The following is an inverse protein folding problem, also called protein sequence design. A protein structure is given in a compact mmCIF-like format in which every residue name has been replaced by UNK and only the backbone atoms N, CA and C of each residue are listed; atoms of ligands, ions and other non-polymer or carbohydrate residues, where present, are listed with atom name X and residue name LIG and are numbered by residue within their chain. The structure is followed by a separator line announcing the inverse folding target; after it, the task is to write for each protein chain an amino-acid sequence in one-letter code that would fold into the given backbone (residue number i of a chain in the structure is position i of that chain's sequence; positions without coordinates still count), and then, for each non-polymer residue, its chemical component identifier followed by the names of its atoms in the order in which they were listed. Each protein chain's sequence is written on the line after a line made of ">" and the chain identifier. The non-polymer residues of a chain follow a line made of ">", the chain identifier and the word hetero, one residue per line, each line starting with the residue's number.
data_IF_560225144946
#
_entry.id   IF_560225144946
#
_cell.length_a   1.000
_cell.length_b   1.000
_cell.length_c   1.000
_cell.angle_alpha   90.00
_cell.angle_beta   90.00
_cell.angle_gamma   90.00
#
_symmetry.space_group_name_H-M   'P 1'
#
loop_
_entity.id
_entity.type
_entity.pdbx_description
1 polymer ?
#
# COMPACT_ATOMS: atom_id res chain seq x y z
N UNK A 1 -3.79 -5.89 -15.42
CA UNK A 1 -3.14 -5.51 -13.79
C UNK A 1 -3.12 -6.94 -13.42
N UNK A 2 -2.26 -7.65 -12.64
CA UNK A 2 -1.64 -8.53 -11.98
C UNK A 2 -1.93 -8.51 -10.63
N UNK A 3 -1.81 -7.32 -9.93
CA UNK A 3 -2.10 -7.08 -8.25
C UNK A 3 -2.54 -5.80 -8.23
N UNK A 4 -3.24 -5.77 -7.27
CA UNK A 4 -3.76 -3.83 -6.96
C UNK A 4 -3.30 -3.78 -5.49
N UNK A 5 -2.42 -2.51 -5.89
CA UNK A 5 -1.85 -1.86 -4.87
C UNK A 5 -2.52 -1.23 -3.52
N UNK A 6 -2.42 -1.24 -2.07
CA UNK A 6 -3.24 -0.58 -1.22
C UNK A 6 -2.48 -0.38 -0.06
N UNK A 7 -2.96 1.26 0.13
CA UNK A 7 -2.61 1.51 1.65
C UNK A 7 -3.57 1.49 2.59
N UNK A 8 -3.44 0.57 3.90
CA UNK A 8 -4.53 0.49 4.94
C UNK A 8 -4.10 0.85 6.28
N UNK A 9 -4.55 2.28 6.27
CA UNK A 9 -4.44 3.06 8.00
C UNK A 9 -6.36 2.10 9.02
N UNK A 10 -6.14 2.19 10.21
CA UNK A 10 -6.71 1.48 11.59
C UNK A 10 -7.71 2.71 12.06
N UNK A 11 -8.94 2.79 12.16
CA UNK A 11 -9.70 3.79 12.61
C UNK A 11 -9.48 3.74 14.01
N UNK A 12 -9.78 4.60 15.33
CA UNK A 12 -9.50 3.84 16.54
C UNK A 12 -10.28 2.69 17.04
N UNK A 13 -11.64 2.13 16.51
CA UNK A 13 -12.00 0.75 16.53
C UNK A 13 -11.63 -0.23 15.62
N UNK A 14 -10.67 -0.31 15.14
CA UNK A 14 -9.54 -1.02 14.52
C UNK A 14 -10.06 -1.81 13.22
N UNK A 15 -10.65 -0.85 13.02
CA UNK A 15 -11.61 -1.46 11.38
C UNK A 15 -10.58 -0.76 10.34
N UNK A 16 -10.31 -2.00 9.24
CA UNK A 16 -9.02 -1.20 8.22
C UNK A 16 -9.96 -0.63 6.90
N UNK A 17 -9.09 0.56 6.93
CA UNK A 17 -9.86 1.63 5.91
C UNK A 17 -8.45 1.58 5.00
N UNK A 18 -9.25 1.42 3.74
CA UNK A 18 -8.37 1.94 1.89
C UNK A 18 -8.16 3.14 2.28
N UNK A 19 -6.90 3.55 2.52
CA UNK A 19 -6.95 4.92 2.58
C UNK A 19 -5.09 5.34 2.88
N UNK A 20 -4.69 5.93 2.33
CA UNK A 20 -2.99 6.12 2.16
C UNK A 20 -2.45 7.64 3.37
N UNK A 21 -3.42 8.38 3.78
CA UNK A 21 -2.43 9.34 4.80
C UNK A 21 -3.09 9.21 6.18
N UNK A 22 -2.36 9.77 7.11
CA UNK A 22 -2.76 9.51 8.98
C UNK A 22 -4.42 9.90 8.74
N UNK A 23 -4.23 11.34 8.03
CA UNK A 23 -5.10 12.10 8.61
C UNK A 23 -6.48 12.41 7.60
N UNK A 24 -7.18 12.78 7.69
CA UNK A 24 -8.55 13.12 6.83
C UNK A 24 -8.32 14.37 6.03
N UNK A 25 -8.10 14.05 5.32
CA UNK A 25 -7.23 15.77 4.03
C UNK A 25 -8.46 16.24 3.41
N UNK A 26 -8.78 17.38 3.25
CA UNK A 26 -9.56 18.76 3.31
C UNK A 26 -9.43 18.80 1.78
N UNK A 27 -8.24 18.60 1.18
CA UNK A 27 -8.55 18.43 -0.86
C UNK A 27 -9.82 16.65 -0.94
N UNK A 28 -9.53 15.66 -0.26
CA UNK A 28 -10.55 14.55 -0.94
C UNK A 28 -12.03 14.33 0.08
N UNK A 29 -12.07 14.84 1.11
CA UNK A 29 -13.09 14.70 2.17
C UNK A 29 -13.95 15.93 2.21
N UNK A 30 -15.10 16.17 2.45
CA UNK A 30 -16.43 16.76 3.49
C UNK A 30 -16.96 16.13 4.09
N UNK A 31 -17.12 17.02 5.55
CA UNK A 31 -17.82 16.57 6.72
C UNK A 31 -19.21 16.57 5.95
N UNK A 32 -19.82 16.04 6.24
CA UNK A 32 -21.56 16.24 5.98
C UNK A 32 -22.61 16.37 7.82
N UNK A 33 -22.74 15.24 8.40
CA UNK A 33 -22.89 15.37 9.83
C UNK A 33 -22.17 14.93 10.86
N UNK A 34 -22.59 15.44 12.44
CA UNK A 34 -22.06 14.34 12.90
C UNK A 34 -22.42 12.88 13.35
N UNK A 35 -21.31 11.68 13.68
CA UNK A 35 -21.96 10.32 13.80
C UNK A 35 -22.84 10.30 14.60
N UNK A 36 -23.20 11.05 16.00
CA UNK A 36 -24.58 10.98 16.97
C UNK A 36 -24.50 12.78 17.54
N UNK A 37 -25.87 13.44 17.95
CA UNK A 37 -25.82 14.34 18.27
C UNK A 37 -24.87 14.79 19.33
N UNK A 38 -24.46 15.55 19.65
CA UNK A 38 -23.59 16.32 20.63
C UNK A 38 -22.05 16.01 20.34
N UNK A 39 -21.30 15.09 19.40
CA UNK A 39 -20.09 14.68 18.63
C UNK A 39 -19.17 15.45 19.02
N UNK A 40 -18.18 15.35 20.08
CA UNK A 40 -17.07 16.29 20.30
C UNK A 40 -15.93 16.34 19.30
N UNK A 41 -15.53 15.46 18.44
CA UNK A 41 -15.11 14.95 17.55
C UNK A 41 -15.53 15.43 16.26
N UNK A 42 -16.80 16.20 16.08
CA UNK A 42 -16.69 16.77 15.09
C UNK A 42 -16.12 18.07 14.77
N UNK A 43 -16.16 18.72 13.63
CA UNK A 43 -15.58 17.90 12.14
C UNK A 43 -14.70 16.93 12.13
N UNK A 44 -14.57 16.12 11.45
CA UNK A 44 -13.88 15.21 11.56
C UNK A 44 -12.92 14.98 10.51
N UNK A 45 -13.05 16.53 9.26
CA UNK A 45 -11.46 16.46 8.32
C UNK A 45 -10.45 17.06 8.96
N UNK A 46 -9.45 16.67 8.69
CA UNK A 46 -8.06 17.20 9.30
C UNK A 46 -7.71 16.52 10.53
N UNK A 47 -8.50 15.31 11.25
CA UNK A 47 -8.20 14.78 11.95
C UNK A 47 -7.30 13.75 11.97
N UNK A 48 -7.05 12.53 12.57
CA UNK A 48 -6.11 11.70 12.25
C UNK A 48 -7.09 10.40 12.24
N UNK A 49 -7.02 9.58 11.36
CA UNK A 49 -7.90 8.41 11.33
C UNK A 49 -7.88 7.66 12.51
N UNK A 50 -6.89 7.43 12.81
CA UNK A 50 -6.46 6.37 14.16
C UNK A 50 -7.50 7.14 15.72
N UNK A 51 -7.46 8.37 15.31
CA UNK A 51 -8.72 8.77 16.42
C UNK A 51 -9.86 8.89 15.99
N UNK A 52 -10.65 8.80 14.88
CA UNK A 52 -12.02 8.26 14.56
C UNK A 52 -12.53 6.78 14.54
N UNK A 53 -13.41 6.62 14.87
CA UNK A 53 -14.14 5.44 14.67
C UNK A 53 -15.06 5.31 13.28
N UNK A 54 -14.44 4.04 13.08
CA UNK A 54 -15.67 3.78 11.66
C UNK A 54 -16.97 4.52 11.52
N UNK A 55 -17.76 4.40 12.79
CA UNK A 55 -19.09 5.46 12.65
C UNK A 55 -18.79 6.67 11.90
N UNK A 56 -17.94 7.69 12.26
CA UNK A 56 -17.67 8.58 12.51
C UNK A 56 -17.23 8.97 11.17
N UNK A 57 -16.16 8.14 10.46
CA UNK A 57 -15.66 8.18 9.46
C UNK A 57 -16.97 7.70 7.92
N UNK A 58 -17.45 7.39 9.02
CA UNK A 58 -18.64 6.96 7.81
C UNK A 58 -19.87 7.67 7.20
N UNK A 59 -19.65 8.78 7.72
CA UNK A 59 -20.35 10.28 8.08
C UNK A 59 -19.46 10.91 6.67
N UNK A 60 -18.38 11.14 6.26
CA UNK A 60 -17.29 12.05 5.34
C UNK A 60 -17.96 11.01 3.68
N UNK A 61 -18.07 12.56 3.08
CA UNK A 61 -18.07 12.31 1.51
C UNK A 61 -16.43 12.57 1.12
N UNK A 62 -15.70 11.50 0.61
CA UNK A 62 -15.01 11.22 -0.30
C UNK A 62 -14.48 11.43 -1.52
N UNK A 63 -15.23 12.16 -2.23
CA UNK A 63 -15.26 12.50 -3.27
C UNK A 63 -14.87 13.72 -4.35
N UNK A 64 -13.89 14.67 -3.56
CA UNK A 64 -13.51 15.38 -4.39
C UNK A 64 -12.32 15.17 -5.50
N UNK A 65 -12.94 15.42 -6.54
CA UNK A 65 -11.44 15.71 -7.71
C UNK A 65 -10.04 16.13 -7.39
N UNK A 66 -9.58 15.33 -7.45
CA UNK A 66 -8.00 15.86 -7.13
C UNK A 66 -7.62 16.49 -8.23
N UNK A 67 -6.34 17.73 -8.07
CA UNK A 67 -5.78 18.54 -9.14
C UNK A 67 -4.48 17.61 -10.10
N UNK A 68 -3.82 16.57 -9.16
CA UNK A 68 -2.82 15.55 -9.63
C UNK A 68 -3.38 14.90 -10.38
N UNK A 69 -4.54 14.53 -10.53
CA UNK A 69 -5.08 13.07 -11.06
C UNK A 69 -6.25 13.80 -11.75
N UNK A 70 -6.28 14.48 -13.40
CA UNK A 70 -7.27 15.40 -14.11
C UNK A 70 -8.06 14.58 -14.57
N UNK A 71 -7.80 13.10 -15.37
CA UNK A 71 -7.95 11.96 -16.06
C UNK A 71 -9.09 11.09 -14.97
N UNK A 72 -8.98 11.27 -13.69
CA UNK A 72 -9.69 10.68 -12.85
C UNK A 72 -11.19 10.90 -12.63
N UNK A 73 -12.06 10.02 -12.72
CA UNK A 73 -13.28 9.72 -12.79
C UNK A 73 -14.28 10.04 -11.15
N UNK A 74 -14.68 11.46 -11.26
CA UNK A 74 -15.32 11.48 -9.79
C UNK A 74 -16.65 10.21 -9.48
N UNK A 75 -16.84 9.70 -7.97
CA UNK A 75 -17.57 8.85 -7.99
C UNK A 75 -18.56 9.49 -7.11
N UNK A 76 -19.36 10.02 -7.31
CA UNK A 76 -20.00 10.91 -6.59
C UNK A 76 -20.83 10.41 -5.23
N UNK A 77 -20.51 10.81 -4.45
CA UNK A 77 -21.17 10.19 -2.70
C UNK A 77 -20.09 9.11 -2.33
N UNK A 78 -19.02 8.96 -2.83
CA UNK A 78 -18.24 8.36 -2.72
C UNK A 78 -17.43 8.22 -1.12
N UNK A 79 -17.26 7.42 -0.49
CA UNK A 79 -17.05 7.30 0.89
C UNK A 79 -15.61 6.39 1.04
N UNK A 80 -15.09 6.57 2.39
CA UNK A 80 -13.62 5.54 2.24
C UNK A 80 -14.36 4.15 2.67
N UNK A 81 -13.86 3.65 1.65
CA UNK A 81 -13.95 1.66 1.48
C UNK A 81 -13.38 1.09 2.87
N UNK A 82 -13.84 0.26 3.33
CA UNK A 82 -12.96 -0.58 4.32
C UNK A 82 -12.03 -1.82 3.25
N UNK A 83 -10.70 -2.42 3.69
CA UNK A 83 -9.92 -3.50 3.21
C UNK A 83 -11.23 -4.79 2.57
N UNK A 84 -11.95 -5.11 3.68
CA UNK A 84 -12.99 -6.32 3.26
C UNK A 84 -14.27 -5.95 1.33
N UNK A 85 -14.46 -4.36 1.98
CA UNK A 85 -15.01 -4.08 0.36
C UNK A 85 -14.35 -3.81 -0.53
N UNK A 86 -13.17 -3.61 -0.62
CA UNK A 86 -12.18 -4.05 -1.54
C UNK A 86 -11.96 -5.33 -2.19
N UNK A 87 -11.83 -6.68 -1.30
CA UNK A 87 -11.77 -7.72 -1.29
C UNK A 87 -13.18 -8.10 -2.29
N UNK A 88 -14.43 -7.95 -1.27
CA UNK A 88 -15.56 -8.24 -2.47
C UNK A 88 -15.39 -7.44 -3.78
N UNK A 89 -15.20 -5.91 -4.10
CA UNK A 89 -15.58 -5.64 -5.17
C UNK A 89 -14.60 -6.05 -6.13
N UNK A 90 -13.38 -7.02 -5.74
CA UNK A 90 -12.47 -7.05 -6.82
C UNK A 90 -12.75 -8.70 -7.24
N UNK A 91 -13.88 -9.55 -6.45
CA UNK A 91 -14.52 -10.88 -6.35
C UNK A 91 -15.43 -10.54 -7.65
N UNK A 92 -16.46 -9.48 -7.39
CA UNK A 92 -17.47 -9.27 -8.25
C UNK A 92 -16.91 -8.57 -9.84
N UNK A 93 -15.60 -8.91 -10.48
CA UNK A 93 -14.72 -8.72 -11.13
C UNK A 93 -14.86 -9.84 -12.27
N UNK A 94 -14.68 -10.99 -11.67
CA UNK A 94 -13.77 -12.14 -11.82
C UNK A 94 -12.63 -11.96 -11.56
N UNK A 95 -12.63 -11.42 -10.90
CA UNK A 95 -10.79 -10.98 -10.44
C UNK A 95 -10.13 -11.99 -9.53
N UNK A 96 -10.58 -13.46 -9.56
CA UNK A 96 -10.01 -14.70 -9.05
C UNK A 96 -8.62 -14.96 -9.10
N UNK A 97 -7.70 -13.84 -9.83
CA UNK A 97 -6.25 -14.43 -10.02
C UNK A 97 -5.55 -13.01 -10.23
N UNK A 98 -6.44 -12.23 -9.26
CA UNK A 98 -5.40 -10.59 -8.97
C UNK A 98 -5.23 -10.95 -7.74
N UNK A 99 -3.85 -10.05 -7.25
CA UNK A 99 -3.20 -10.24 -5.84
C UNK A 99 -3.53 -8.88 -5.49
N UNK A 100 -3.11 -8.87 -4.20
CA UNK A 100 -3.06 -7.76 -3.20
C UNK A 100 -1.68 -7.32 -3.34
N UNK A 101 -1.52 -6.43 -2.81
CA UNK A 101 0.10 -6.00 -2.05
C UNK A 101 -0.83 -4.85 -0.96
N UNK A 102 -0.48 -4.99 0.38
CA UNK A 102 -1.34 -4.10 1.25
C UNK A 102 -0.32 -3.40 1.70
N UNK A 103 -0.16 -2.01 2.08
CA UNK A 103 0.40 -1.20 2.95
C UNK A 103 -0.28 -1.32 4.05
N UNK A 104 1.60 -1.90 4.62
CA UNK A 104 0.68 -1.27 6.85
C UNK A 104 1.09 0.29 6.93
N UNK A 105 -0.04 1.27 6.95
CA UNK A 105 0.42 2.57 7.29
C UNK A 105 0.80 2.91 8.51
N UNK A 106 1.55 2.47 9.25
CA UNK A 106 2.07 2.58 10.33
C UNK A 106 3.37 3.88 10.28
N UNK A 107 2.78 4.54 11.68
CA UNK A 107 3.69 6.24 11.42
C UNK A 107 4.95 5.66 12.59
N UNK A 108 6.28 5.67 12.06
CA UNK A 108 7.46 5.01 12.99
C UNK A 108 7.66 6.39 13.49
N UNK A 109 7.77 7.07 13.28
CA UNK A 109 8.42 8.48 13.97
C UNK A 109 7.11 9.13 15.05
N UNK A 110 5.85 9.32 14.39
CA UNK A 110 4.86 9.86 15.22
C UNK A 110 3.94 8.71 15.74
N UNK A 111 4.32 7.71 16.50
CA UNK A 111 3.49 6.26 16.89
C UNK A 111 2.50 7.06 17.38
N UNK A 112 1.81 8.37 17.89
CA UNK A 112 0.74 8.54 18.52
C UNK A 112 -0.75 8.20 17.05
N UNK A 113 0.02 8.58 16.23
CA UNK A 113 -0.59 8.90 14.69
C UNK A 113 -1.04 7.21 14.00
N UNK A 114 -1.11 6.19 14.49
CA UNK A 114 -1.35 4.98 14.16
C UNK A 114 -1.05 4.07 15.12
N UNK A 115 -2.20 2.87 14.89
CA UNK A 115 -1.75 1.71 15.86
C UNK A 115 -0.51 1.14 15.77
N UNK A 116 -0.19 0.55 16.89
CA UNK A 116 0.73 -0.54 16.79
C UNK A 116 1.17 -1.55 16.24
N UNK A 117 2.29 -1.58 15.10
CA UNK A 117 2.63 -2.85 14.37
C UNK A 117 2.43 -4.50 14.49
N UNK A 118 1.61 -4.79 15.76
CA UNK A 118 0.66 -6.11 16.46
C UNK A 118 -0.28 -5.64 15.88
N UNK A 119 -1.29 -4.60 15.96
CA UNK A 119 -2.81 -4.09 15.74
C UNK A 119 -2.76 -4.24 14.56
N UNK A 120 -2.15 -3.71 13.58
CA UNK A 120 -1.80 -3.74 12.12
C UNK A 120 -1.99 -5.15 11.42
N UNK A 121 -1.11 -5.93 11.70
CA UNK A 121 -0.77 -7.04 11.52
C UNK A 121 -2.00 -8.04 11.63
N UNK A 122 -2.52 -8.42 13.25
CA UNK A 122 -3.23 -9.07 13.68
C UNK A 122 -4.36 -8.90 12.76
N UNK A 123 -5.27 -7.16 12.80
CA UNK A 123 -6.18 -6.71 12.05
C UNK A 123 -6.38 -7.15 10.57
N UNK A 124 -5.05 -6.82 9.55
CA UNK A 124 -5.17 -7.31 8.06
C UNK A 124 -5.42 -8.55 8.11
N UNK A 125 -4.71 -9.60 8.65
CA UNK A 125 -4.50 -11.08 8.82
C UNK A 125 -5.41 -11.96 8.76
N UNK A 126 -6.51 -10.97 9.57
CA UNK A 126 -7.93 -11.25 10.09
C UNK A 126 -8.70 -11.24 8.70
N UNK A 127 -8.40 -10.31 8.45
CA UNK A 127 -9.47 -10.08 7.15
C UNK A 127 -8.92 -10.62 5.94
N UNK A 128 -7.81 -10.99 5.54
CA UNK A 128 -7.13 -11.92 4.59
C UNK A 128 -7.81 -13.40 5.11
N UNK A 129 -7.65 -13.94 6.00
CA UNK A 129 -7.86 -14.93 6.41
C UNK A 129 -9.29 -15.34 6.22
N UNK A 130 -10.09 -14.49 6.63
CA UNK A 130 -11.53 -14.50 6.60
C UNK A 130 -12.09 -14.47 4.56
N UNK A 131 -11.88 -13.73 4.31
CA UNK A 131 -11.70 -13.38 2.74
C UNK A 131 -11.14 -14.60 1.51
N UNK A 132 -9.89 -15.49 2.34
CA UNK A 132 -9.62 -16.82 2.40
C UNK A 132 -8.51 -16.10 1.02
N UNK A 133 -8.01 -15.21 1.14
CA UNK A 133 -7.01 -14.48 0.42
C UNK A 133 -5.47 -14.74 0.49
N UNK A 134 -4.98 -15.71 2.01
CA UNK A 134 -3.47 -15.63 1.69
C UNK A 134 -2.49 -16.10 0.54
N UNK A 135 -3.23 -17.01 -0.15
CA UNK A 135 -2.36 -17.46 -1.39
C UNK A 135 -2.09 -15.96 -2.32
N UNK A 136 -2.84 -14.75 -1.93
CA UNK A 136 -2.70 -13.65 -2.50
C UNK A 136 -2.40 -12.26 -2.64
N UNK A 137 -1.78 -12.39 -1.26
CA UNK A 137 -1.54 -11.19 -0.65
C UNK A 137 -0.30 -10.84 -0.67
N UNK A 138 0.37 -9.92 -0.67
CA UNK A 138 1.74 -9.65 -0.23
C UNK A 138 1.83 -8.75 0.99
N UNK A 139 2.10 -8.36 2.04
CA UNK A 139 2.17 -7.50 2.94
C UNK A 139 3.75 -6.23 2.54
N UNK A 140 3.16 -5.11 2.67
CA UNK A 140 4.50 -4.04 2.87
C UNK A 140 3.89 -3.20 3.57
N UNK A 141 5.62 -2.72 4.23
CA UNK A 141 5.09 -1.79 4.61
C UNK A 141 6.90 -0.81 5.00
N UNK A 142 6.70 0.83 5.49
CA UNK A 142 8.26 1.37 5.43
C UNK A 142 8.05 1.32 7.22
N UNK A 143 7.43 0.39 7.67
CA UNK A 143 7.93 0.28 8.77
C UNK A 143 7.91 -0.94 9.00
N UNK A 144 9.28 -1.25 9.03
CA UNK A 144 9.90 -2.74 8.72
C UNK A 144 9.54 -3.47 10.08
N UNK A 145 9.54 -2.93 11.56
CA UNK A 145 8.64 -4.07 12.74
C UNK A 145 7.69 -4.70 12.36
N UNK A 146 6.90 -4.23 11.61
CA UNK A 146 5.63 -5.44 11.34
C UNK A 146 6.00 -6.29 9.99
N UNK A 147 6.82 -6.04 9.37
CA UNK A 147 7.19 -7.45 8.53
C UNK A 147 7.41 -8.63 9.52
N UNK A 148 8.29 -8.54 10.39
CA UNK A 148 8.41 -10.08 11.22
C UNK A 148 7.52 -10.62 11.83
N UNK A 149 6.40 -9.71 12.21
CA UNK A 149 5.20 -10.17 12.65
C UNK A 149 4.16 -10.63 11.93
N UNK A 150 4.16 -10.14 10.65
CA UNK A 150 3.87 -10.89 9.11
C UNK A 150 4.16 -12.38 9.08
N UNK A 151 5.67 -12.44 9.00
CA UNK A 151 6.40 -13.81 8.71
C UNK A 151 5.50 -14.81 10.21
N UNK A 152 5.99 -14.21 11.63
CA UNK A 152 5.23 -14.94 12.34
C UNK A 152 4.08 -15.65 12.21
N UNK A 153 3.36 -15.03 11.65
CA UNK A 153 1.66 -15.27 11.86
C UNK A 153 0.97 -16.02 10.23
N UNK A 154 1.79 -15.44 9.47
CA UNK A 154 1.53 -16.41 8.10
C UNK A 154 2.96 -16.04 7.65
N UNK A 155 3.46 -17.71 8.05
CA UNK A 155 5.07 -17.59 6.46
C UNK A 155 5.00 -17.78 5.22
N UNK A 156 3.54 -18.35 4.75
CA UNK A 156 3.58 -17.93 3.60
C UNK A 156 3.08 -16.42 2.54
N UNK A 157 3.29 -15.91 3.76
CA UNK A 157 3.17 -14.61 2.44
C UNK A 157 4.18 -13.90 2.40
N UNK A 158 4.22 -13.27 1.50
CA UNK A 158 5.68 -12.56 0.41
C UNK A 158 6.02 -11.31 1.65
N UNK A 159 6.65 -10.73 1.92
CA UNK A 159 6.97 -9.14 2.46
C UNK A 159 7.69 -8.97 2.13
N UNK A 160 7.02 -6.78 1.64
CA UNK A 160 7.47 -5.67 0.58
C UNK A 160 8.34 -4.82 1.70
N UNK A 161 9.58 -4.76 1.51
CA UNK A 161 9.81 -3.82 2.28
C UNK A 161 10.22 -2.74 1.42
N UNK A 162 9.31 -1.43 1.62
CA UNK A 162 8.99 -0.25 1.38
C UNK A 162 10.59 1.11 1.67
N UNK A 163 11.41 1.44 1.18
CA UNK A 163 12.10 2.23 1.57
C UNK A 163 12.38 3.19 0.71
N UNK A 164 12.61 4.70 1.02
CA UNK A 164 13.10 5.67 0.57
C UNK A 164 14.30 6.18 1.01
N UNK A 165 14.94 7.50 0.87
CA UNK A 165 16.22 8.15 1.37
C UNK A 165 15.54 8.88 2.64
N UNK A 166 14.18 9.17 2.85
CA UNK A 166 13.29 9.75 4.11
C UNK A 166 13.59 8.59 5.63
N UNK A 167 13.45 7.29 4.95
CA UNK A 167 13.25 5.78 5.78
C UNK A 167 14.23 5.06 6.10
N UNK A 168 14.89 4.76 4.61
CA UNK A 168 16.91 4.33 4.75
C UNK A 168 18.05 5.01 4.85
N UNK A 169 18.53 5.78 6.29
CA UNK A 169 19.13 6.29 6.71
C UNK A 169 19.46 5.77 8.34
N UNK A 170 20.90 6.38 8.66
CA UNK A 170 21.25 6.30 9.78
C UNK A 170 20.28 6.84 11.12
N UNK A 171 19.76 5.57 12.11
CA UNK A 171 19.38 6.19 13.13
C UNK A 171 17.81 5.87 12.92
N UNK A 172 17.29 5.43 11.60
CA UNK A 172 16.27 5.50 11.18
C UNK A 172 14.88 4.73 12.20
N UNK A 173 13.59 4.68 12.90
CA UNK A 173 12.64 4.27 13.25
C UNK A 173 11.73 3.81 12.54
N UNK A 174 12.21 3.80 11.20
CA UNK A 174 11.09 3.11 10.07
C UNK A 174 11.77 1.00 10.12
N UNK A 175 13.13 1.10 10.52
CA UNK A 175 13.78 0.17 10.08
C UNK A 175 13.57 -1.35 11.19
N UNK A 176 13.36 -0.69 12.36
CA UNK A 176 12.97 -1.74 13.70
C UNK A 176 14.11 -2.26 13.90
N UNK A 177 14.93 -3.41 14.04
CA UNK A 177 15.72 -4.42 14.33
C UNK A 177 16.69 -4.03 13.30
N UNK A 178 16.34 -4.02 12.02
CA UNK A 178 17.63 -4.16 11.05
C UNK A 178 18.43 -3.10 10.94
N UNK A 179 19.89 -3.30 10.96
CA UNK A 179 20.41 -2.28 11.04
C UNK A 179 20.59 -1.55 9.74
N UNK A 180 20.91 -0.69 9.69
CA UNK A 180 21.03 0.58 8.73
C UNK A 180 22.71 -0.14 8.50
N UNK A 181 23.19 0.12 7.09
CA UNK A 181 24.39 -0.50 6.67
C UNK A 181 24.42 0.56 5.08
N UNK A 182 25.44 0.50 4.46
CA UNK A 182 25.81 1.14 3.25
C UNK A 182 24.67 0.24 2.04
N UNK A 183 24.40 -1.71 2.39
CA UNK A 183 23.59 -2.14 1.25
C UNK A 183 22.42 -2.40 1.75
N UNK A 184 21.38 -1.93 1.31
CA UNK A 184 20.11 -2.21 1.84
C UNK A 184 19.24 -3.67 1.17
N UNK A 185 20.03 -3.89 -0.08
CA UNK A 185 19.77 -5.42 -0.47
C UNK A 185 20.72 -6.78 1.06
N UNK A 186 21.26 -6.63 1.40
CA UNK A 186 21.71 -7.02 2.22
C UNK A 186 21.28 -7.15 3.40
N UNK A 187 20.80 -6.00 3.66
CA UNK A 187 19.92 -5.88 4.80
C UNK A 187 18.41 -6.47 4.89
N UNK A 188 17.77 -6.73 3.23
CA UNK A 188 16.55 -6.90 3.52
C UNK A 188 16.40 -8.33 3.22
N UNK A 189 17.86 -8.45 2.50
CA UNK A 189 18.03 -9.92 2.50
C UNK A 189 18.07 -11.17 3.55
N UNK A 190 19.29 -10.41 4.39
CA UNK A 190 19.59 -10.90 5.79
C UNK A 190 17.85 -10.77 7.39
N UNK A 191 17.64 -10.25 6.46
CA UNK A 191 16.17 -9.95 7.62
C UNK A 191 14.77 -11.41 6.86
N UNK A 192 14.90 -11.55 5.53
CA UNK A 192 14.62 -12.62 5.24
C UNK A 192 12.95 -12.13 4.43
N UNK A 193 13.19 -10.69 4.13
CA UNK A 193 12.26 -10.53 3.23
C UNK A 193 12.04 -10.80 1.66
N UNK A 194 11.32 -11.25 0.99
CA UNK A 194 10.81 -11.62 -0.62
C UNK A 194 10.96 -10.36 -1.43
N UNK A 195 10.75 -9.30 -1.35
CA UNK A 195 11.00 -8.02 -2.27
C UNK A 195 11.39 -6.88 -1.82
N UNK A 196 12.29 -5.97 -2.76
CA UNK A 196 13.02 -4.87 -2.24
C UNK A 196 11.95 -4.04 -2.76
N UNK A 197 11.07 -2.99 -2.02
CA UNK A 197 10.44 -1.87 -3.38
C UNK A 197 10.72 -0.51 -2.82
N UNK A 198 11.44 0.02 -3.32
CA UNK A 198 12.59 1.37 -3.25
C UNK A 198 10.87 2.41 -3.79
N UNK A 199 11.85 3.43 -3.92
CA UNK A 199 11.51 4.68 -4.72
C UNK A 199 12.30 4.62 -5.69
N UNK A 200 11.33 4.83 -6.91
CA UNK A 200 11.80 4.76 -8.57
C UNK A 200 13.14 5.12 -8.35
N UNK A 201 13.43 6.31 -8.14
CA UNK A 201 15.03 6.89 -8.37
C UNK A 201 16.05 6.25 -7.57
N UNK A 202 15.83 5.55 -6.55
CA UNK A 202 16.64 5.09 -6.17
C UNK A 202 17.00 3.50 -6.80
N UNK A 203 16.09 3.14 -7.83
CA UNK A 203 16.84 2.09 -8.57
C UNK A 203 17.76 2.60 -10.08
N UNK A 204 18.77 1.17 -9.80
CA UNK A 204 19.79 1.58 -10.88
C UNK A 204 19.99 -0.17 -11.34
N UNK A 205 20.65 -0.50 -12.39
CA UNK A 205 20.91 -1.90 -13.06
C UNK A 205 21.78 -2.77 -11.89
N UNK A 206 22.32 -2.04 -11.00
CA UNK A 206 23.55 -2.33 -10.11
C UNK A 206 22.78 -3.12 -8.94
N UNK A 207 21.74 -2.24 -8.47
CA UNK A 207 20.36 -2.76 -7.25
C UNK A 207 20.08 -4.07 -7.89
N UNK A 208 19.00 -3.81 -9.43
CA UNK A 208 18.46 -4.92 -9.09
C UNK A 208 19.47 -6.43 -9.55
N UNK A 209 20.55 -5.93 -9.94
CA UNK A 209 21.47 -7.34 -10.36
C UNK A 209 21.76 -7.88 -8.71
N UNK A 210 22.45 -6.70 -7.76
CA UNK A 210 22.24 -7.54 -6.32
C UNK A 210 21.28 -7.83 -5.76
N UNK A 211 20.51 -7.56 -6.18
CA UNK A 211 18.52 -7.96 -5.63
C UNK A 211 18.44 -9.50 -5.58
N UNK A 212 18.59 -9.46 -7.03
CA UNK A 212 18.48 -10.85 -7.87
C UNK A 212 19.43 -12.03 -7.52
N UNK A 213 20.38 -11.72 -7.48
CA UNK A 213 21.53 -12.60 -6.51
C UNK A 213 21.24 -12.84 -5.64
N UNK A 214 20.82 -11.80 -4.73
CA UNK A 214 20.13 -11.94 -3.18
C UNK A 214 19.19 -13.12 -3.08
N UNK A 215 18.51 -13.19 -4.21
CA UNK A 215 16.77 -14.20 -4.30
C UNK A 215 15.94 -12.76 -4.20
N UNK A 216 15.85 -11.59 -4.21
CA UNK A 216 14.71 -10.75 -3.73
C UNK A 216 14.47 -10.11 -5.00
N UNK A 217 13.13 -9.48 -5.13
CA UNK A 217 12.70 -9.13 -6.15
C UNK A 217 12.76 -7.93 -5.93
N UNK A 218 12.62 -6.64 -7.11
CA UNK A 218 12.53 -5.53 -7.43
C UNK A 218 11.06 -4.89 -7.42
N UNK A 219 10.45 -3.70 -7.24
CA UNK A 219 9.33 -3.43 -7.35
C UNK A 219 9.22 -2.16 -6.73
N UNK A 220 9.49 -1.46 -7.87
CA UNK A 220 9.40 0.07 -7.65
C UNK A 220 8.49 1.05 -7.87
N UNK A 221 8.56 1.84 -7.10
CA UNK A 221 7.11 2.93 -6.60
C UNK A 221 7.55 4.69 -6.64
N UNK A 222 6.82 5.57 -7.17
CA UNK A 222 5.64 5.71 -7.79
C UNK A 222 6.29 5.80 -9.25
N UNK A 223 5.76 4.81 -10.53
CA UNK A 223 6.30 5.08 -11.86
C UNK A 223 5.24 5.54 -12.55
N UNK A 224 5.20 6.88 -12.75
CA UNK A 224 4.14 7.36 -13.54
C UNK A 224 4.18 7.73 -15.29
N UNK A 225 5.31 8.15 -15.25
CA UNK A 225 5.86 8.75 -16.48
C UNK A 225 6.48 7.92 -17.72
N UNK A 226 5.99 7.63 -19.03
CA UNK A 226 6.62 6.91 -20.05
C UNK A 226 7.46 6.10 -20.25
N UNK A 227 8.32 7.54 -19.91
CA UNK A 227 10.26 7.71 -20.03
C UNK A 227 10.89 6.38 -18.73
N UNK A 228 9.93 6.57 -17.52
CA UNK A 228 10.76 6.22 -16.41
C UNK A 228 10.07 4.71 -16.17
N UNK A 229 9.01 4.65 -16.43
CA UNK A 229 8.39 2.79 -16.86
C UNK A 229 9.48 2.28 -18.05
N UNK A 230 9.71 3.26 -18.85
CA UNK A 230 10.83 2.12 -19.93
C UNK A 230 12.02 1.96 -19.54
N UNK A 231 12.43 2.82 -18.79
CA UNK A 231 13.84 2.96 -18.06
C UNK A 231 13.97 1.42 -16.80
N UNK A 232 13.05 1.78 -15.71
CA UNK A 232 13.12 0.53 -14.95
C UNK A 232 12.71 -0.98 -15.47
N UNK A 233 11.85 -0.71 -16.58
CA UNK A 233 12.27 -2.19 -17.59
C UNK A 233 13.68 -2.41 -18.02
N UNK A 234 14.06 -1.89 -18.54
CA UNK A 234 14.88 -1.56 -18.94
C UNK A 234 16.29 -1.94 -17.72
N UNK A 235 15.91 -1.90 -16.91
CA UNK A 235 16.69 -2.51 -15.45
C UNK A 235 16.59 -3.55 -15.03
N UNK A 236 15.65 -4.44 -16.05
CA UNK A 236 14.85 -5.58 -14.94
C UNK A 236 14.39 -5.93 -14.16
N UNK A 237 13.36 -4.50 -13.39
CA UNK A 237 12.83 -4.67 -12.49
C UNK A 237 11.51 -5.87 -12.57
N UNK A 238 11.18 -6.40 -11.11
CA UNK A 238 9.93 -7.39 -11.34
C UNK A 238 8.78 -7.33 -11.65
N UNK A 239 8.31 -5.99 -11.27
CA UNK A 239 6.74 -5.20 -11.62
C UNK A 239 7.40 -4.01 -11.19
N UNK A 240 5.77 -3.14 -11.16
CA UNK A 240 5.96 -1.08 -11.39
C UNK A 240 4.46 -1.40 -10.60
N UNK A 241 4.83 -0.64 -9.70
CA UNK A 241 3.96 -0.07 -8.45
C UNK A 241 3.14 1.86 -9.63
N UNK A 242 2.18 1.66 -10.13
CA UNK A 242 1.67 3.20 -10.63
C UNK A 242 0.82 3.43 -10.56
N UNK A 243 -0.03 4.95 -10.61
CA UNK A 243 -1.35 5.35 -10.40
C UNK A 243 -2.10 5.33 -12.11
N UNK A 244 -1.17 5.29 -13.13
CA UNK A 244 -1.87 5.38 -14.35
C UNK A 244 -1.50 3.71 -14.54
N UNK A 245 -2.63 2.70 -14.69
CA UNK A 245 -2.19 1.30 -14.71
C UNK A 245 -2.67 1.17 -16.35
N UNK A 246 -3.26 1.80 -17.12
CA UNK A 246 -3.42 1.84 -18.56
C UNK A 246 -2.13 2.53 -18.82
N UNK A 247 -1.84 3.18 -18.63
CA UNK A 247 -0.51 3.60 -19.09
C UNK A 247 1.10 2.52 -18.98
N UNK A 248 0.83 2.11 -18.33
CA UNK A 248 1.86 1.34 -18.00
C UNK A 248 1.37 -0.08 -18.90
N UNK A 249 0.16 -0.41 -18.82
CA UNK A 249 -0.31 -1.89 -20.00
C UNK A 249 0.14 -1.29 -21.50
N UNK A 250 0.08 0.04 -21.84
CA UNK A 250 0.37 0.28 -23.16
C UNK A 250 1.69 0.41 -23.25
N UNK A 251 2.74 0.79 -22.28
CA UNK A 251 4.03 0.46 -22.81
C UNK A 251 4.26 -1.03 -22.35
N UNK A 252 4.04 -2.08 -21.64
CA UNK A 252 4.36 -3.33 -21.30
C UNK A 252 3.96 -3.81 -22.94
N UNK A 253 2.55 -3.71 -23.24
CA UNK A 253 2.12 -4.36 -24.91
C UNK A 253 2.95 -3.78 -25.82
N UNK A 254 3.72 -2.65 -26.05
CA UNK A 254 4.62 -1.95 -26.88
C UNK A 254 5.99 -2.52 -26.95
N UNK A 255 6.53 -3.31 -25.60
CA UNK A 255 7.40 -3.61 -25.40
C UNK A 255 7.19 -5.32 -25.46
N UNK A 256 6.24 -5.93 -26.04
CA UNK A 256 6.08 -7.10 -26.34
C UNK A 256 6.08 -8.08 -24.87
N UNK A 257 5.42 -7.51 -23.78
CA UNK A 257 5.21 -8.23 -22.68
C UNK A 257 3.39 -8.64 -22.91
N UNK A 258 3.48 -10.11 -22.13
CA UNK A 258 2.15 -10.58 -22.11
C UNK A 258 1.02 -9.85 -21.34
N UNK A 259 0.14 -9.33 -21.35
CA UNK A 259 -0.42 -8.71 -20.61
C UNK A 259 -1.51 -9.54 -20.37
N UNK A 260 -2.27 -9.81 -18.63
CA UNK A 260 -3.46 -10.57 -18.39
C UNK A 260 -4.65 -9.67 -18.71
N UNK A 261 -5.60 -10.76 -19.13
CA UNK A 261 -6.58 -10.77 -20.31
C UNK A 261 -7.34 -9.69 -18.56
N UNK A 262 -8.31 -8.82 -19.19
CA UNK A 262 -8.90 -7.81 -18.03
C UNK A 262 -9.97 -8.34 -17.52
N UNK A 263 -10.70 -8.12 -16.44
CA UNK A 263 -11.38 -9.36 -15.70
C UNK A 263 -12.48 -8.39 -15.55
N UNK A 264 -13.60 -8.76 -15.88
CA UNK A 264 -15.20 -8.34 -16.52
C UNK A 264 -15.81 -8.96 -15.35
N UNK A 265 -16.78 -7.73 -15.09
CA UNK A 265 -17.97 -7.72 -13.64
C UNK A 265 -18.93 -8.88 -14.14
N UNK A 266 -19.24 -9.19 -13.28
CA UNK A 266 -20.29 -10.59 -13.12
C UNK A 266 -21.58 -10.28 -13.19
#
# INVERSE_FOLDING_TARGET
>A
MSTLELDVVLTKDTVPLVWHDPSIQADKCVDTVPAWPGDKQFPYVGKDVHDLTYRQVQTLVCDKKLVGFPSAKRVIGNRIATLPQVFDLASRYRGNKVRFNIETKIEAEERSRSAKPAVFVSTILREVRRAHLVRRVEIQSFDWRSLPLVRAQEPSIPLVALYDETTWKPGSQWLGSVPYGPDVVAAAAAAGYDVLSPAFKLVDPGLVARAHAAGLRVIPWTVNEVSDIRKQLSYGVDGIITDYPTRLRGVLGDEGYRLPKPAVRR
#
